data_IF_004142550465
#
_entry.id   IF_004142550465
#
_cell.length_a   1.000
_cell.length_b   1.000
_cell.length_c   1.000
_cell.angle_alpha   90.00
_cell.angle_beta   90.00
_cell.angle_gamma   90.00
#
_symmetry.space_group_name_H-M   'P 1'
#
loop_
_entity.id
_entity.type
_entity.pdbx_description
1 polymer ?
#
# COMPACT_ATOMS: atom_id res chain seq x y z
N UNK A 1 -10.05 6.25 8.03
CA UNK A 1 -10.86 6.68 6.79
C UNK A 1 -11.26 5.75 5.66
N UNK A 2 -10.19 5.16 4.76
CA UNK A 2 -10.15 4.07 3.85
C UNK A 2 -11.26 3.07 4.04
N UNK A 3 -11.17 2.57 5.59
CA UNK A 3 -12.84 1.57 5.74
C UNK A 3 -14.02 2.47 5.42
N UNK A 4 -13.89 3.81 5.88
CA UNK A 4 -15.10 5.01 5.49
C UNK A 4 -15.44 5.04 3.79
N UNK A 5 -14.06 4.98 3.16
CA UNK A 5 -14.33 5.42 1.45
C UNK A 5 -14.98 3.57 1.19
N UNK A 6 -14.50 3.12 1.16
CA UNK A 6 -14.71 1.35 0.91
C UNK A 6 -16.37 1.20 1.57
N UNK A 7 -16.93 1.56 2.78
CA UNK A 7 -18.52 1.53 3.14
C UNK A 7 -19.16 2.32 2.51
N UNK A 8 -18.88 3.57 1.94
CA UNK A 8 -19.72 3.96 1.31
C UNK A 8 -19.39 3.85 -0.42
N UNK A 9 -18.50 3.22 -0.75
CA UNK A 9 -18.52 2.57 -1.96
C UNK A 9 -19.56 1.03 -2.18
N UNK A 10 -20.02 0.18 -1.23
CA UNK A 10 -20.14 -0.52 -0.89
C UNK A 10 -21.71 -0.21 -0.84
N UNK A 11 -22.18 1.14 0.13
CA UNK A 11 -23.73 1.49 -0.02
C UNK A 11 -23.98 1.99 -1.73
N UNK A 12 -23.25 2.24 -2.21
CA UNK A 12 -23.80 2.49 -3.15
C UNK A 12 -23.18 1.19 -4.86
N UNK A 13 -23.10 0.04 -4.18
CA UNK A 13 -23.38 -1.19 -5.16
C UNK A 13 -21.41 -1.21 -5.98
N UNK A 14 -20.77 -0.69 -4.93
CA UNK A 14 -19.43 -0.30 -6.01
C UNK A 14 -18.37 -1.23 -5.19
N UNK A 15 -17.21 -1.91 -6.04
CA UNK A 15 -16.78 -2.74 -5.18
C UNK A 15 -15.66 -1.68 -4.57
N UNK A 16 -15.07 -2.71 -2.78
CA UNK A 16 -14.05 -1.58 -2.21
C UNK A 16 -12.58 -1.50 -3.09
N UNK A 17 -12.07 -0.63 -3.01
CA UNK A 17 -10.70 -0.49 -3.38
C UNK A 17 -9.77 -0.27 -2.23
N UNK A 18 -8.21 -0.65 -2.71
CA UNK A 18 -6.99 -0.30 -2.16
C UNK A 18 -6.22 -0.12 -2.71
N UNK A 19 -5.42 1.10 -1.81
CA UNK A 19 -4.30 1.29 -2.56
C UNK A 19 -3.03 0.81 -2.80
N UNK A 20 -1.94 0.99 -4.01
CA UNK A 20 -1.28 -0.07 -4.13
C UNK A 20 0.00 -0.30 -2.99
N UNK A 21 0.68 -1.46 -3.10
CA UNK A 21 1.49 -1.99 -2.45
C UNK A 21 2.62 -1.66 -2.26
N UNK A 22 2.97 -0.30 -2.71
CA UNK A 22 3.87 0.69 -2.79
C UNK A 22 3.94 1.72 -2.23
N UNK A 23 2.44 1.97 -1.65
CA UNK A 23 2.11 2.90 -0.82
C UNK A 23 2.02 2.47 1.09
N UNK A 24 2.16 3.27 1.73
CA UNK A 24 2.33 2.91 3.18
C UNK A 24 1.29 1.96 3.46
N UNK A 25 0.19 2.63 3.55
CA UNK A 25 -1.33 1.93 3.67
C UNK A 25 -1.55 0.86 2.83
N UNK A 26 -1.34 0.71 1.75
CA UNK A 26 -1.21 -0.78 0.65
C UNK A 26 -0.60 -1.58 1.04
N UNK A 27 0.90 -1.09 1.48
CA UNK A 27 2.12 -2.39 2.14
C UNK A 27 1.03 -3.42 3.62
N UNK A 28 0.75 -2.28 4.40
CA UNK A 28 -0.10 -2.26 5.32
C UNK A 28 -0.94 -3.49 5.35
N UNK A 29 -1.76 -3.23 3.78
CA UNK A 29 -3.35 -4.09 4.00
C UNK A 29 -2.66 -5.31 3.34
N UNK A 30 -1.71 -5.05 2.48
CA UNK A 30 -1.08 -6.59 2.13
C UNK A 30 -0.18 -7.37 2.95
N UNK A 31 0.29 -6.90 3.93
CA UNK A 31 1.01 -7.71 5.12
C UNK A 31 -0.31 -8.45 5.46
N UNK A 32 -1.14 -7.40 6.30
CA UNK A 32 -2.19 -8.17 7.11
C UNK A 32 -3.57 -9.24 6.23
N UNK A 33 -3.35 -9.23 5.00
CA UNK A 33 -3.86 -10.17 3.96
C UNK A 33 -3.05 -11.21 4.08
N UNK A 34 -2.09 -11.15 3.52
CA UNK A 34 -1.44 -12.20 3.02
C UNK A 34 -0.04 -12.86 3.99
N UNK A 35 -0.22 -12.36 5.15
CA UNK A 35 0.32 -12.96 6.52
C UNK A 35 -0.50 -14.59 6.88
N UNK A 36 0.09 -15.15 7.26
CA UNK A 36 -0.65 -16.73 8.39
C UNK A 36 -1.15 -15.91 9.44
N UNK A 37 -2.80 -15.93 9.17
CA UNK A 37 -3.54 -15.98 10.72
C UNK A 37 -2.84 -16.16 12.08
N UNK A 38 -2.62 -17.52 12.11
CA UNK A 38 -2.15 -18.27 13.06
C UNK A 38 -0.97 -17.81 13.67
N UNK A 39 -0.29 -17.06 13.00
CA UNK A 39 1.39 -16.08 13.14
C UNK A 39 1.23 -14.95 13.25
N UNK A 40 0.30 -14.40 12.81
CA UNK A 40 0.11 -12.89 12.73
C UNK A 40 0.69 -12.19 13.97
N UNK A 41 1.43 -11.03 13.79
CA UNK A 41 2.03 -10.08 14.75
C UNK A 41 1.84 -8.77 14.24
N UNK A 42 0.85 -8.00 15.49
CA UNK A 42 0.04 -6.53 15.17
C UNK A 42 1.67 -5.89 14.06
N UNK A 43 1.61 -4.80 13.78
CA UNK A 43 3.29 -4.20 13.11
C UNK A 43 2.87 -3.02 12.64
N UNK A 44 3.82 -2.02 12.98
CA UNK A 44 3.85 -0.40 12.03
C UNK A 44 4.07 -0.31 10.84
N UNK A 45 4.13 0.19 10.34
CA UNK A 45 4.34 -0.08 8.90
C UNK A 45 6.19 0.19 8.90
N UNK A 46 6.96 -0.74 8.14
CA UNK A 46 8.13 -0.97 8.52
C UNK A 46 8.54 -0.92 6.50
N UNK A 47 10.18 -0.25 5.90
CA UNK A 47 10.04 -0.53 4.87
C UNK A 47 10.18 -2.48 4.38
N UNK A 48 10.01 -3.17 5.18
CA UNK A 48 10.42 -4.72 5.07
C UNK A 48 8.86 -4.32 4.49
N UNK A 49 7.72 -4.08 4.80
CA UNK A 49 6.64 -4.69 3.98
C UNK A 49 5.88 -3.86 2.39
N UNK A 50 7.27 -3.19 2.32
CA UNK A 50 6.88 -2.73 0.70
C UNK A 50 7.30 -3.58 -0.25
N UNK A 51 7.16 -3.48 -1.58
CA UNK A 51 7.18 -4.71 -2.31
C UNK A 51 8.71 -4.50 -2.61
N UNK A 52 9.80 -5.58 -2.57
CA UNK A 52 11.20 -4.96 -3.61
C UNK A 52 11.65 -4.50 -4.71
N UNK A 53 12.59 -3.81 -4.42
CA UNK A 53 13.00 -3.40 -5.93
C UNK A 53 13.03 -4.67 -7.25
N UNK A 54 13.02 -4.34 -8.59
CA UNK A 54 13.09 -4.89 -9.21
C UNK A 54 14.29 -4.57 -9.91
N UNK A 55 14.79 -3.31 -9.68
CA UNK A 55 15.87 -2.65 -10.75
C UNK A 55 17.34 -3.13 -9.45
N UNK A 56 17.95 -3.93 -9.56
CA UNK A 56 19.34 -3.81 -9.17
C UNK A 56 19.92 -3.40 -7.38
N UNK A 57 20.93 -2.94 -7.17
CA UNK A 57 21.94 -2.26 -6.25
C UNK A 57 21.38 -1.25 -6.43
N UNK A 58 20.23 -0.95 -5.52
CA UNK A 58 20.42 0.76 -5.07
C UNK A 58 21.40 0.80 -4.00
N UNK A 59 21.77 2.50 -3.91
CA UNK A 59 22.70 3.32 -2.82
C UNK A 59 21.50 3.27 -1.99
N UNK A 60 22.09 2.50 -0.40
CA UNK A 60 21.01 3.23 0.82
C UNK A 60 20.17 4.44 1.07
N UNK A 61 20.96 5.93 0.70
CA UNK A 61 20.64 6.88 1.03
C UNK A 61 19.81 7.35 0.20
N UNK A 62 19.45 6.24 -1.23
CA UNK A 62 18.44 6.66 -2.04
C UNK A 62 17.20 6.28 -1.88
N UNK A 63 17.66 5.35 -1.67
CA UNK A 63 16.20 4.25 -1.37
C UNK A 63 15.30 4.93 -0.50
N UNK A 64 15.23 5.80 0.45
CA UNK A 64 13.92 6.65 1.03
C UNK A 64 13.17 7.47 0.20
N UNK A 65 13.95 7.94 -0.34
CA UNK A 65 13.75 8.92 -1.46
C UNK A 65 12.98 8.44 -2.70
N UNK A 66 13.38 7.19 -3.68
CA UNK A 66 12.74 6.49 -4.21
C UNK A 66 12.26 5.93 -3.99
N UNK A 67 11.13 4.96 -2.71
CA UNK A 67 10.36 4.82 -2.50
C UNK A 67 9.12 5.52 -2.17
N UNK A 68 9.44 6.95 -2.33
CA UNK A 68 8.71 8.31 -1.73
C UNK A 68 7.75 8.72 -3.02
N UNK A 69 9.21 8.76 -4.08
CA UNK A 69 8.58 8.89 -5.64
C UNK A 69 7.61 8.03 -5.88
N UNK A 70 7.92 6.89 -6.27
CA UNK A 70 7.43 5.65 -6.30
C UNK A 70 5.70 5.79 -5.85
N UNK A 71 5.55 5.71 -4.65
CA UNK A 71 4.75 5.92 -3.55
C UNK A 71 3.56 6.92 -3.93
N UNK A 72 3.91 8.26 -4.21
CA UNK A 72 3.51 9.26 -4.76
C UNK A 72 2.83 9.26 -5.95
N UNK A 73 3.59 8.87 -6.62
CA UNK A 73 3.14 8.48 -7.77
C UNK A 73 2.11 7.50 -8.18
N UNK A 74 2.16 6.16 -7.74
CA UNK A 74 1.11 5.31 -7.64
C UNK A 74 -0.11 5.81 -6.84
N UNK A 75 0.06 6.53 -5.78
CA UNK A 75 -1.22 7.37 -5.23
C UNK A 75 -2.09 7.88 -5.66
N UNK A 76 -1.20 8.77 -6.80
CA UNK A 76 -1.75 9.86 -7.32
C UNK A 76 -2.73 8.96 -8.72
N UNK A 77 -2.56 8.25 -9.55
CA UNK A 77 -2.80 7.55 -10.27
C UNK A 77 -4.07 6.48 -9.39
N UNK A 78 -3.96 6.13 -8.35
CA UNK A 78 -5.00 5.31 -7.66
C UNK A 78 -5.90 6.10 -7.61
N UNK A 79 -5.80 7.45 -6.92
CA UNK A 79 -6.69 8.38 -6.52
C UNK A 79 -7.70 8.77 -7.96
N UNK A 80 -7.13 9.02 -8.62
CA UNK A 80 -7.32 9.09 -10.29
C UNK A 80 -8.51 8.55 -10.78
N UNK A 81 -7.79 7.37 -10.56
CA UNK A 81 -9.13 5.83 -10.73
C UNK A 81 -9.99 5.79 -9.45
N UNK A 82 -10.38 6.65 -8.92
CA UNK A 82 -11.65 6.22 -7.32
C UNK A 82 -12.89 7.48 -8.13
N UNK A 83 -12.42 8.42 -9.09
CA UNK A 83 -13.27 9.41 -9.79
C UNK A 83 -14.37 7.93 -10.73
#
# INVERSE_FOLDING_TARGET
>A
LLAGLNAARLAMGLTPRTPPPSTALGALIRHLTESDPAHFQPSNVTFGLFPPWQDGKMAKKLRGQKRAEKALLDLDAWRAALS
#
